data_IF_442195697665
#
_entry.id   IF_442195697665
#
_cell.length_a   1.000
_cell.length_b   1.000
_cell.length_c   1.000
_cell.angle_alpha   90.00
_cell.angle_beta   90.00
_cell.angle_gamma   90.00
#
_symmetry.space_group_name_H-M   'P 1'
#
loop_
_entity.id
_entity.type
_entity.pdbx_description
1 polymer ?
#
# COMPACT_ATOMS: atom_id res chain seq x y z
N UNK A 1 6.03 -42.59 18.80
CA UNK A 1 7.03 -41.63 19.85
C UNK A 1 8.24 -42.02 18.41
N UNK A 2 8.56 -40.47 18.37
CA UNK A 2 9.49 -39.50 17.68
C UNK A 2 9.17 -38.46 17.51
N UNK A 3 10.47 -37.67 17.80
CA UNK A 3 10.24 -36.01 18.08
C UNK A 3 9.91 -34.67 16.66
N UNK A 4 8.74 -34.41 16.91
CA UNK A 4 8.68 -32.81 16.02
C UNK A 4 9.78 -31.81 16.65
N UNK A 5 10.26 -31.24 15.64
CA UNK A 5 11.31 -29.85 16.01
C UNK A 5 10.47 -28.84 15.42
N UNK A 6 10.74 -27.89 16.27
CA UNK A 6 10.20 -26.86 17.02
C UNK A 6 9.68 -25.51 16.14
N UNK A 7 8.89 -24.88 16.68
CA UNK A 7 8.55 -23.59 16.25
C UNK A 7 9.39 -22.33 16.50
N UNK A 8 10.19 -21.44 15.83
CA UNK A 8 10.07 -19.41 15.91
C UNK A 8 11.77 -19.74 15.68
N UNK A 9 11.71 -18.25 14.01
CA UNK A 9 12.55 -17.34 13.98
C UNK A 9 11.96 -16.85 12.58
N UNK A 10 10.93 -15.81 12.51
CA UNK A 10 11.50 -14.35 12.21
C UNK A 10 12.46 -14.37 11.88
N UNK A 11 11.68 -13.71 9.97
CA UNK A 11 11.87 -12.27 9.33
C UNK A 11 13.61 -12.35 9.24
N UNK A 12 14.49 -13.22 8.76
CA UNK A 12 15.56 -12.38 8.10
C UNK A 12 16.21 -12.67 7.16
N UNK A 13 15.81 -11.84 5.98
CA UNK A 13 16.76 -11.61 4.98
C UNK A 13 18.61 -13.13 5.11
N UNK A 14 18.77 -13.60 4.77
CA UNK A 14 19.99 -13.99 4.37
C UNK A 14 20.82 -13.28 4.65
N UNK A 15 21.95 -13.21 5.89
CA UNK A 15 22.70 -12.05 6.00
C UNK A 15 23.86 -12.73 5.10
N UNK A 16 24.55 -11.86 3.93
CA UNK A 16 25.91 -11.82 3.79
C UNK A 16 27.17 -11.96 5.28
N UNK A 17 27.82 -13.27 5.42
CA UNK A 17 28.51 -12.75 6.55
C UNK A 17 29.72 -11.70 6.75
N UNK A 18 29.32 -11.39 7.73
CA UNK A 18 29.77 -9.76 8.16
C UNK A 18 31.01 -9.13 7.77
N UNK A 19 31.71 -8.56 6.95
CA UNK A 19 32.50 -7.18 7.49
C UNK A 19 31.91 -5.89 7.40
N UNK A 20 32.62 -5.03 8.34
CA UNK A 20 32.49 -4.02 8.44
C UNK A 20 31.85 -2.73 8.51
N UNK A 21 31.57 -1.59 8.96
CA UNK A 21 30.77 -0.64 9.75
C UNK A 21 30.85 1.16 8.79
N UNK A 22 29.63 1.59 9.03
CA UNK A 22 29.60 2.59 8.16
C UNK A 22 30.91 3.90 8.44
N UNK A 23 30.54 4.77 7.46
CA UNK A 23 31.11 6.16 7.58
C UNK A 23 29.54 7.08 7.65
N UNK A 24 30.05 7.94 8.49
CA UNK A 24 29.31 8.91 8.69
C UNK A 24 28.66 10.28 8.12
N UNK A 25 27.31 10.69 8.01
CA UNK A 25 27.55 12.17 8.08
C UNK A 25 26.31 12.38 6.46
N UNK A 26 24.97 13.39 6.93
CA UNK A 26 24.38 13.58 5.99
C UNK A 26 24.70 14.99 4.96
N UNK A 27 24.27 15.51 3.68
CA UNK A 27 24.18 17.17 3.48
C UNK A 27 23.23 17.72 4.03
N UNK A 28 24.04 19.01 4.81
CA UNK A 28 23.26 19.86 5.14
C UNK A 28 23.41 21.04 3.84
N UNK A 29 21.79 21.14 4.03
CA UNK A 29 21.65 22.30 2.79
C UNK A 29 21.23 23.32 3.91
N UNK A 30 21.83 24.45 4.28
CA UNK A 30 21.74 25.74 4.67
C UNK A 30 21.15 27.06 3.64
N UNK A 31 20.46 28.14 3.82
CA UNK A 31 20.66 29.18 3.55
C UNK A 31 18.78 28.99 2.48
N UNK A 32 17.53 29.91 2.30
CA UNK A 32 18.22 31.52 3.08
C UNK A 32 16.56 32.01 3.43
N UNK A 33 16.71 32.99 4.22
CA UNK A 33 15.45 33.88 4.69
C UNK A 33 14.88 34.73 3.38
N UNK A 34 14.20 35.10 3.31
CA UNK A 34 13.62 36.55 2.89
C UNK A 34 11.94 36.83 3.05
N UNK A 35 11.32 38.09 4.04
CA UNK A 35 10.32 38.88 4.22
C UNK A 35 9.37 38.76 3.26
N UNK A 36 8.34 38.81 2.86
CA UNK A 36 7.56 40.33 2.88
C UNK A 36 6.35 40.34 2.99
N UNK A 37 5.97 40.78 4.14
CA UNK A 37 4.65 41.05 3.93
C UNK A 37 3.73 42.91 3.12
N UNK A 38 2.81 42.39 2.95
CA UNK A 38 1.95 43.92 1.86
C UNK A 38 0.65 43.86 2.07
N UNK A 39 0.59 44.70 3.78
CA UNK A 39 -0.84 45.17 3.81
C UNK A 39 -1.48 45.96 2.49
N UNK A 40 -2.57 45.85 2.52
CA UNK A 40 -3.42 47.46 2.43
C UNK A 40 -4.88 47.06 2.01
N UNK A 41 -5.47 48.44 3.07
CA UNK A 41 -6.58 48.58 3.49
C UNK A 41 -7.12 49.17 2.11
N UNK A 42 -8.83 48.76 2.02
CA UNK A 42 -9.49 49.57 1.13
C UNK A 42 -10.80 49.13 0.62
N UNK A 43 -11.61 49.94 1.69
CA UNK A 43 -12.74 49.93 1.68
C UNK A 43 -13.91 49.75 0.24
N UNK A 44 -15.04 49.27 0.04
CA UNK A 44 -16.26 49.44 -0.18
C UNK A 44 -17.31 48.62 -0.66
N UNK A 45 -18.78 48.64 0.05
CA UNK A 45 -19.84 48.03 -0.76
C UNK A 45 -20.19 47.66 -1.80
N UNK A 46 -21.19 46.01 -1.25
CA UNK A 46 -21.71 46.10 -2.21
C UNK A 46 -22.72 44.84 -2.00
N UNK A 47 -23.89 45.15 -1.22
CA UNK A 47 -25.55 43.69 -1.38
C UNK A 47 -24.56 42.62 -2.91
N UNK A 48 -24.87 41.12 -2.15
CA UNK A 48 -24.89 40.66 -3.29
C UNK A 48 -25.52 38.93 -2.18
N UNK A 49 -26.51 38.60 -2.13
CA UNK A 49 -26.88 37.45 -3.19
C UNK A 49 -26.90 36.26 -2.02
N UNK A 50 -27.75 35.39 -1.38
CA UNK A 50 -27.80 34.31 -0.96
C UNK A 50 -26.81 32.80 -1.79
N UNK A 51 -25.91 32.74 -0.17
CA UNK A 51 -25.16 31.75 -0.26
C UNK A 51 -26.32 30.31 -0.02
N UNK A 52 -26.22 30.00 -1.59
CA UNK A 52 -26.74 28.44 -1.30
C UNK A 52 -25.50 27.66 -0.84
N UNK A 53 -25.79 26.60 0.47
CA UNK A 53 -24.72 25.97 0.92
C UNK A 53 -25.20 25.00 -0.06
N UNK A 54 -23.90 24.62 -1.01
CA UNK A 54 -23.40 24.06 -1.90
C UNK A 54 -22.44 23.29 -0.80
N UNK A 55 -22.91 22.29 0.22
CA UNK A 55 -21.60 21.63 0.98
C UNK A 55 -21.24 20.07 -0.65
N UNK A 56 -20.08 20.71 -1.11
CA UNK A 56 -19.48 20.20 -1.77
C UNK A 56 -18.88 19.15 -0.62
N UNK A 57 -18.79 17.85 -0.83
CA UNK A 57 -18.00 17.28 -0.66
C UNK A 57 -16.37 17.13 -1.02
N UNK A 58 -16.00 18.23 -0.47
CA UNK A 58 -14.47 17.89 -0.50
C UNK A 58 -13.90 16.91 -0.28
N UNK A 59 -13.02 16.47 -1.44
CA UNK A 59 -12.29 15.35 -1.35
C UNK A 59 -11.06 15.36 -0.40
N UNK A 60 -11.77 15.01 1.06
CA UNK A 60 -11.53 15.13 1.95
C UNK A 60 -9.74 14.78 1.43
N UNK A 61 -8.26 14.98 2.43
CA UNK A 61 -7.17 14.79 2.37
C UNK A 61 -7.40 13.58 3.62
N UNK A 62 -6.39 12.71 3.47
CA UNK A 62 -6.23 11.32 4.38
C UNK A 62 -5.94 12.32 5.87
N UNK A 63 -6.72 11.45 6.87
CA UNK A 63 -7.06 10.18 7.07
C UNK A 63 -8.76 10.68 6.63
N UNK A 64 -9.22 11.90 5.98
CA UNK A 64 -10.73 12.71 6.23
C UNK A 64 -11.42 11.96 4.77
N UNK A 65 -11.19 11.16 3.75
CA UNK A 65 -11.45 11.05 2.80
C UNK A 65 -11.85 9.49 2.81
N UNK A 66 -11.58 8.70 4.34
CA UNK A 66 -12.35 7.09 4.47
C UNK A 66 -14.04 7.17 4.67
N UNK A 67 -14.05 6.32 4.25
CA UNK A 67 -15.95 6.37 4.00
C UNK A 67 -15.88 5.30 5.12
N UNK A 68 -16.27 6.26 6.36
CA UNK A 68 -16.31 4.91 7.78
C UNK A 68 -18.33 4.20 7.77
N UNK A 69 -17.75 3.33 8.41
CA UNK A 69 -18.91 2.23 8.17
C UNK A 69 -19.50 1.47 6.74
N UNK A 70 -18.96 1.75 5.82
CA UNK A 70 -18.76 1.30 4.45
C UNK A 70 -18.28 0.39 3.87
N UNK A 71 -18.66 -0.93 3.44
CA UNK A 71 -18.18 -2.11 2.71
C UNK A 71 -18.72 -1.79 1.02
N UNK A 72 -17.77 -2.10 0.65
CA UNK A 72 -17.30 -2.59 -1.10
C UNK A 72 -17.43 -4.05 -1.50
N UNK A 73 -18.87 -4.78 -1.15
CA UNK A 73 -18.82 -6.25 -1.45
C UNK A 73 -18.34 -6.31 -2.87
N UNK A 74 -17.98 -7.85 -3.40
CA UNK A 74 -17.34 -8.49 -4.52
C UNK A 74 -18.58 -8.54 -4.99
N UNK A 75 -19.31 -7.60 -5.73
CA UNK A 75 -20.47 -7.68 -7.43
C UNK A 75 -19.59 -7.76 -8.48
N UNK A 76 -18.58 -8.71 -8.64
CA UNK A 76 -18.05 -9.17 -9.46
C UNK A 76 -16.65 -8.19 -9.78
N UNK A 77 -16.35 -7.23 -8.83
CA UNK A 77 -15.21 -6.20 -9.07
C UNK A 77 -14.01 -6.63 -8.17
N UNK A 78 -14.07 -7.91 -7.78
CA UNK A 78 -12.67 -8.32 -6.74
C UNK A 78 -11.54 -7.93 -8.10
N UNK A 79 -10.31 -7.36 -7.28
CA UNK A 79 -9.00 -7.27 -8.21
C UNK A 79 -7.93 -8.53 -8.05
N UNK A 80 -7.72 -9.57 -8.54
CA UNK A 80 -6.63 -10.38 -8.10
C UNK A 80 -5.96 -9.73 -9.01
N UNK A 81 -4.79 -9.70 -7.91
CA UNK A 81 -3.47 -9.64 -8.13
C UNK A 81 -2.57 -10.62 -7.72
N UNK A 82 -1.31 -9.74 -7.66
CA UNK A 82 -0.28 -10.27 -7.03
C UNK A 82 0.40 -9.70 -5.86
N UNK A 83 -0.57 -9.99 -4.89
CA UNK A 83 -0.14 -9.76 -3.63
C UNK A 83 0.58 -9.72 -2.44
N UNK A 84 1.69 -10.91 -2.83
CA UNK A 84 3.03 -11.52 -1.97
C UNK A 84 4.11 -10.70 -2.72
N UNK A 85 3.55 -9.98 -4.10
CA UNK A 85 4.78 -9.04 -4.59
C UNK A 85 4.63 -7.89 -3.38
N UNK A 86 3.58 -7.58 -2.84
CA UNK A 86 3.69 -6.35 -1.98
C UNK A 86 3.15 -6.59 -0.28
N UNK A 87 4.00 -7.74 -0.38
CA UNK A 87 4.16 -8.01 1.55
C UNK A 87 3.20 -9.36 1.96
N UNK A 88 2.05 -9.66 1.05
CA UNK A 88 1.16 -10.68 1.80
C UNK A 88 1.69 -11.92 2.03
N UNK A 89 1.46 -12.44 2.94
CA UNK A 89 1.58 -13.56 3.19
C UNK A 89 0.53 -14.68 3.69
N UNK A 90 -0.02 -14.13 4.30
CA UNK A 90 -1.56 -14.86 4.87
C UNK A 90 -2.78 -14.30 4.60
N UNK A 91 -4.07 -14.65 4.72
CA UNK A 91 -5.54 -14.43 4.43
C UNK A 91 -5.61 -14.22 3.11
N UNK A 92 -4.80 -14.61 2.07
CA UNK A 92 -5.16 -14.30 1.03
C UNK A 92 -6.33 -15.41 0.37
N UNK A 93 -7.03 -14.94 -0.86
CA UNK A 93 -8.19 -16.29 -1.27
C UNK A 93 -7.55 -17.38 -1.47
N UNK A 94 -8.13 -18.25 -1.13
CA UNK A 94 -7.93 -19.45 -1.32
C UNK A 94 -6.15 -20.09 -0.98
N UNK A 95 -5.84 -19.53 0.29
CA UNK A 95 -4.24 -18.91 0.57
C UNK A 95 -3.38 -18.68 -0.67
N UNK A 96 -3.74 -18.38 -1.35
CA UNK A 96 -2.62 -18.05 -3.13
C UNK A 96 -2.78 -16.78 -2.99
N UNK A 97 -1.38 -16.24 -2.21
CA UNK A 97 -1.18 -14.32 -2.30
C UNK A 97 -0.69 -13.80 -3.20
N UNK A 98 -0.54 -15.15 -4.41
CA UNK A 98 0.44 -14.95 -6.05
C UNK A 98 -1.05 -14.24 -6.80
N UNK A 99 -2.44 -14.82 -6.45
CA UNK A 99 -4.01 -14.50 -7.35
C UNK A 99 -5.04 -14.42 -6.33
N UNK A 100 -5.00 -13.04 -5.61
CA UNK A 100 -5.83 -12.82 -4.79
C UNK A 100 -6.36 -11.32 -4.68
N UNK A 101 -7.41 -10.56 -4.27
CA UNK A 101 -7.92 -9.88 -3.78
C UNK A 101 -8.34 -9.04 -2.42
N UNK A 102 -7.38 -9.79 -1.41
CA UNK A 102 -7.18 -9.65 -0.03
C UNK A 102 -6.23 -10.46 0.78
N UNK A 103 -5.52 -9.79 1.76
CA UNK A 103 -5.03 -10.05 2.54
C UNK A 103 -5.02 -9.76 3.85
N UNK A 104 -4.63 -10.49 4.97
CA UNK A 104 -4.54 -10.01 7.19
C UNK A 104 -4.00 -8.58 7.07
N UNK A 105 -4.48 -7.63 7.54
CA UNK A 105 -3.28 -6.29 7.25
C UNK A 105 -4.18 -5.85 8.43
N UNK A 106 -3.30 -5.75 10.11
CA UNK A 106 -3.78 -4.77 10.79
C UNK A 106 -4.03 -3.70 10.58
N UNK A 107 -3.46 -2.66 9.94
CA UNK A 107 -3.43 -1.55 9.92
C UNK A 107 -4.03 -0.87 8.73
N UNK A 108 -4.44 0.13 8.64
CA UNK A 108 -5.29 0.57 7.37
C UNK A 108 -4.74 1.27 6.20
N UNK A 109 -3.30 1.72 6.55
CA UNK A 109 -2.37 2.30 5.84
C UNK A 109 -2.33 1.39 4.78
N UNK A 110 -1.75 -0.09 5.03
CA UNK A 110 -1.48 -0.99 4.34
C UNK A 110 -2.38 -1.49 3.17
N UNK A 111 -3.96 -1.63 3.16
CA UNK A 111 -4.54 -1.67 2.07
C UNK A 111 -4.74 0.17 1.42
N UNK A 112 -4.54 1.31 1.63
CA UNK A 112 -4.46 2.47 1.39
C UNK A 112 -2.94 2.24 0.20
N UNK A 113 -2.02 1.89 0.96
CA UNK A 113 -0.78 1.78 0.45
C UNK A 113 -0.87 0.84 -0.95
N UNK A 114 -1.24 -0.54 -0.53
CA UNK A 114 -1.20 -1.28 -1.75
C UNK A 114 -2.07 -1.07 -2.95
N UNK A 115 -3.22 -0.80 -2.54
CA UNK A 115 -3.91 0.07 -3.70
C UNK A 115 -3.22 1.16 -4.40
N UNK A 116 -2.91 2.40 -3.86
CA UNK A 116 -1.95 3.16 -4.57
C UNK A 116 -1.08 2.42 -5.50
N UNK A 117 -0.77 1.20 -5.03
CA UNK A 117 0.84 0.91 -5.73
C UNK A 117 -0.24 -0.13 -7.23
N UNK A 118 -0.95 -0.68 -6.63
CA UNK A 118 -1.88 -1.65 -7.93
C UNK A 118 -2.38 -0.64 -9.06
N UNK A 119 -2.08 -0.91 -10.35
CA UNK A 119 -2.59 0.42 -11.25
C UNK A 119 -4.08 0.16 -11.19
N UNK A 120 -4.49 -1.09 -11.32
CA UNK A 120 -6.42 -1.59 -11.58
C UNK A 120 -6.69 -1.19 -10.26
N UNK A 121 -5.93 -1.00 -9.10
CA UNK A 121 -6.89 -0.89 -8.18
C UNK A 121 -7.77 0.42 -7.54
N UNK A 122 -9.37 0.38 -7.74
CA UNK A 122 -10.00 2.14 -7.80
C UNK A 122 -9.93 2.04 -6.13
N UNK A 123 -10.50 1.05 -5.59
CA UNK A 123 -11.04 1.26 -4.37
C UNK A 123 -10.55 -0.16 -3.41
N UNK A 124 -10.22 -0.13 -2.19
CA UNK A 124 -9.91 -0.32 -1.05
C UNK A 124 -10.92 -0.38 0.09
N UNK A 125 -10.99 -1.56 0.68
CA UNK A 125 -11.80 -1.73 2.13
C UNK A 125 -10.91 -2.39 3.16
N UNK A 126 -11.36 -2.19 4.02
CA UNK A 126 -10.58 -2.56 5.45
C UNK A 126 -11.61 -3.16 6.51
N UNK A 127 -11.91 -3.78 6.93
CA UNK A 127 -12.52 -4.72 8.04
C UNK A 127 -12.46 -6.04 8.41
N UNK A 128 -13.35 -6.47 8.83
CA UNK A 128 -13.00 -7.85 9.70
C UNK A 128 -13.59 -9.03 9.08
N UNK A 129 -12.69 -9.95 8.94
CA UNK A 129 -13.20 -11.42 8.68
C UNK A 129 -13.02 -12.44 9.50
N UNK A 130 -13.69 -13.28 9.89
CA UNK A 130 -13.32 -14.56 10.85
C UNK A 130 -12.38 -14.29 11.36
N UNK A 131 -12.76 -13.03 12.26
CA UNK A 131 -11.65 -12.26 13.19
C UNK A 131 -10.34 -12.06 13.26
N UNK A 132 -9.90 -11.73 12.07
CA UNK A 132 -9.04 -11.04 11.66
C UNK A 132 -9.01 -9.48 10.93
N UNK A 133 -8.30 -9.01 10.83
CA UNK A 133 -8.46 -7.97 10.02
C UNK A 133 -7.38 -7.69 8.57
N UNK A 134 -8.88 -7.71 7.64
CA UNK A 134 -8.21 -7.96 6.20
C UNK A 134 -8.38 -6.64 5.38
N UNK A 135 -7.73 -6.55 4.41
CA UNK A 135 -7.84 -5.23 2.98
C UNK A 135 -8.22 -6.66 1.92
N UNK A 136 -9.37 -6.01 0.88
CA UNK A 136 -9.95 -5.80 -0.06
C UNK A 136 -9.52 -5.03 -1.39
N UNK A 137 -9.26 -5.50 -2.26
CA UNK A 137 -9.37 -4.30 -3.46
C UNK A 137 -10.15 -4.76 -4.67
N UNK A 138 -10.79 -3.54 -5.06
CA UNK A 138 -11.18 -3.58 -6.54
C UNK A 138 -11.23 -2.69 -7.38
N UNK A 139 -11.70 -3.37 -8.67
CA UNK A 139 -11.62 -2.50 -9.73
C UNK A 139 -12.79 -1.26 -10.27
N UNK A 140 -13.91 -1.15 -8.62
CA UNK A 140 -15.24 -0.46 -8.94
C UNK A 140 -15.68 -0.79 -7.35
N UNK A 141 -16.58 0.24 -7.66
CA UNK A 141 -17.76 0.56 -6.47
C UNK A 141 -18.82 0.08 -6.62
N UNK A 142 -19.34 -1.14 -6.91
CA UNK A 142 -20.39 -1.85 -7.36
C UNK A 142 -20.42 -2.61 -6.14
N UNK A 143 -21.77 -2.60 -5.13
CA UNK A 143 -21.76 -3.18 -4.20
C UNK A 143 -21.26 -2.72 -2.99
N UNK A 144 -21.43 -1.31 -3.24
CA UNK A 144 -21.10 -0.20 -1.92
C UNK A 144 -22.67 -0.48 -1.13
N UNK A 145 -22.58 -0.54 0.13
CA UNK A 145 -23.50 -0.69 1.44
C UNK A 145 -22.59 -0.33 2.32
N UNK A 146 -23.77 -0.02 3.31
CA UNK A 146 -23.48 0.23 4.57
C UNK A 146 -23.24 -0.83 5.44
N UNK A 147 -21.73 -1.11 6.15
CA UNK A 147 -21.61 -1.62 7.55
C UNK A 147 -20.77 -1.30 8.08
N UNK A 148 -21.36 -1.67 9.41
CA UNK A 148 -20.71 -0.89 11.03
C UNK A 148 -19.54 -1.77 11.03
N UNK A 149 -18.51 -0.98 11.32
CA UNK A 149 -17.04 -1.47 11.82
C UNK A 149 -16.06 -1.63 10.55
N UNK A 150 -16.69 -1.00 9.12
CA UNK A 150 -16.07 -1.30 7.77
C UNK A 150 -15.66 0.08 7.38
N UNK A 151 -14.43 -0.19 7.15
CA UNK A 151 -13.97 1.25 5.91
C UNK A 151 -13.59 0.94 4.72
N UNK A 152 -13.99 1.74 3.80
CA UNK A 152 -13.34 1.59 2.57
C UNK A 152 -13.08 3.17 1.72
N UNK A 153 -12.21 2.97 0.90
CA UNK A 153 -11.56 4.58 0.60
C UNK A 153 -11.19 4.11 -1.31
N UNK A 154 -11.22 5.28 -1.84
CA UNK A 154 -10.82 5.34 -2.87
C UNK A 154 -9.26 5.15 -2.95
N UNK A 155 -8.97 4.83 -4.32
CA UNK A 155 -7.17 4.84 -4.43
C UNK A 155 -6.22 6.22 -4.28
N UNK A 156 -7.02 7.40 -4.54
CA UNK A 156 -6.40 8.59 -4.11
C UNK A 156 -6.49 8.85 -2.63
N UNK A 157 -7.71 7.74 -1.51
CA UNK A 157 -7.19 7.76 -0.20
C UNK A 157 -6.34 7.11 0.18
N UNK A 158 -5.24 8.20 0.57
CA UNK A 158 -3.86 7.12 1.05
C UNK A 158 -3.25 8.20 1.83
N UNK A 159 -2.22 7.88 2.36
CA UNK A 159 -1.20 8.56 3.11
C UNK A 159 -0.48 9.90 2.39
N UNK A 160 -0.74 11.09 2.97
CA UNK A 160 0.66 11.81 2.57
C UNK A 160 1.49 11.52 2.04
N UNK A 161 2.64 11.76 0.78
CA UNK A 161 3.87 11.32 0.92
C UNK A 161 3.82 9.60 0.33
N UNK A 162 2.98 8.76 0.13
CA UNK A 162 2.56 7.49 -0.17
C UNK A 162 3.47 7.34 -1.39
N UNK A 163 4.23 6.82 -1.55
CA UNK A 163 4.86 5.94 -3.05
C UNK A 163 4.24 5.04 -3.32
N UNK A 164 4.51 4.29 -4.48
CA UNK A 164 4.07 3.02 -5.20
C UNK A 164 5.25 2.56 -4.30
N UNK A 165 4.62 1.02 -3.98
CA UNK A 165 5.72 0.10 -3.73
C UNK A 165 6.43 -0.71 -4.64
N UNK A 166 7.60 -0.57 -4.85
CA UNK A 166 8.36 -1.39 -5.76
C UNK A 166 8.00 -2.76 -5.66
N UNK A 167 7.32 -3.98 -6.36
CA UNK A 167 7.14 -5.14 -6.43
C UNK A 167 8.55 -5.51 -5.70
N UNK A 168 8.43 -6.45 -4.40
CA UNK A 168 9.52 -6.83 -3.60
C UNK A 168 10.40 -5.80 -3.02
N UNK A 169 11.28 -6.64 -2.27
CA UNK A 169 11.97 -5.49 -1.45
C UNK A 169 13.32 -5.24 -1.85
N UNK A 170 13.18 -3.63 -2.27
CA UNK A 170 14.58 -2.86 -3.37
C UNK A 170 15.89 -3.47 -2.26
N UNK A 171 15.44 -3.09 -0.51
CA UNK A 171 16.92 -2.92 -0.20
C UNK A 171 17.45 -4.39 -0.43
N UNK A 172 16.65 -6.03 -0.61
CA UNK A 172 17.27 -6.99 -0.63
C UNK A 172 17.86 -7.03 -1.81
N UNK A 173 17.62 -7.11 -2.85
CA UNK A 173 17.73 -6.46 -4.28
C UNK A 173 19.24 -6.10 -4.91
N UNK A 174 20.33 -7.42 -5.07
CA UNK A 174 21.58 -6.50 -5.66
C UNK A 174 21.51 -5.47 -6.47
N UNK A 175 22.59 -4.29 -6.62
CA UNK A 175 22.65 -3.30 -7.91
C UNK A 175 22.43 -4.39 -9.30
N UNK A 176 21.83 -3.87 -10.01
CA UNK A 176 20.99 -4.38 -11.16
C UNK A 176 20.21 -5.37 -11.56
N UNK A 177 19.93 -6.19 -10.16
CA UNK A 177 18.56 -6.85 -10.06
C UNK A 177 17.74 -6.24 -9.49
N UNK A 178 16.45 -6.52 -9.74
CA UNK A 178 14.97 -6.04 -9.34
C UNK A 178 13.80 -7.16 -9.72
N UNK A 179 13.05 -6.95 -9.43
CA UNK A 179 11.68 -7.87 -9.34
C UNK A 179 11.36 -7.88 -10.84
N UNK A 180 11.67 -6.45 -11.59
CA UNK A 180 11.21 -6.10 -13.19
C UNK A 180 12.01 -7.19 -14.02
N UNK A 181 13.39 -7.21 -13.34
CA UNK A 181 14.45 -8.71 -14.39
C UNK A 181 14.00 -10.15 -13.79
N UNK A 182 13.64 -9.91 -12.90
CA UNK A 182 13.94 -11.24 -12.17
C UNK A 182 12.89 -12.45 -11.55
N UNK A 183 11.22 -11.68 -11.21
CA UNK A 183 10.41 -12.13 -10.63
C UNK A 183 8.88 -11.69 -11.38
N UNK A 184 9.24 -10.55 -12.83
CA UNK A 184 8.17 -10.24 -13.35
C UNK A 184 7.55 -11.76 -14.19
N UNK A 185 5.71 -11.51 -14.11
CA UNK A 185 4.75 -12.66 -14.44
C UNK A 185 5.15 -12.93 -15.77
N UNK A 186 6.30 -12.48 -16.83
CA UNK A 186 6.91 -13.01 -17.72
C UNK A 186 7.77 -14.25 -18.08
N UNK A 187 8.60 -14.17 -17.01
CA UNK A 187 9.54 -15.20 -16.83
C UNK A 187 8.79 -16.52 -16.19
N UNK A 188 7.53 -16.66 -15.49
CA UNK A 188 6.33 -17.79 -15.03
C UNK A 188 6.87 -17.59 -14.12
N UNK A 189 6.57 -18.61 -13.34
CA UNK A 189 6.61 -19.33 -11.68
C UNK A 189 7.90 -19.11 -10.97
N UNK A 190 8.35 -19.63 -12.11
CA UNK A 190 10.12 -19.83 -11.55
C UNK A 190 11.14 -18.61 -11.41
N UNK A 191 10.31 -17.58 -12.32
CA UNK A 191 11.25 -15.92 -12.37
C UNK A 191 12.33 -16.10 -13.26
N UNK A 192 13.23 -14.83 -13.64
CA UNK A 192 14.13 -15.12 -14.62
C UNK A 192 15.41 -16.21 -13.96
N UNK A 193 15.67 -17.36 -14.25
CA UNK A 193 17.00 -17.90 -14.75
C UNK A 193 18.18 -17.52 -14.35
N UNK A 194 18.05 -16.12 -14.94
CA UNK A 194 19.47 -15.55 -14.61
C UNK A 194 19.91 -14.59 -13.47
N UNK A 195 18.72 -14.18 -12.77
CA UNK A 195 18.64 -14.01 -11.41
C UNK A 195 18.93 -15.26 -10.62
N UNK A 196 19.00 -16.16 -10.58
CA UNK A 196 19.44 -17.32 -9.35
C UNK A 196 20.32 -18.33 -9.95
N UNK A 197 20.90 -17.75 -9.07
CA UNK A 197 22.92 -18.27 -9.33
C UNK A 197 23.61 -19.10 -7.64
N UNK A 198 22.73 -19.67 -6.78
CA UNK A 198 23.18 -19.93 -5.37
C UNK A 198 23.07 -19.47 -4.38
N UNK A 199 23.48 -17.93 -4.86
CA UNK A 199 23.52 -17.33 -3.91
C UNK A 199 21.88 -16.53 -3.63
N UNK A 200 21.11 -16.33 -4.76
CA UNK A 200 20.09 -16.11 -4.82
C UNK A 200 19.05 -17.00 -5.44
N UNK A 201 18.14 -17.28 -4.46
CA UNK A 201 17.14 -18.69 -5.33
C UNK A 201 15.83 -18.06 -4.79
N UNK A 202 14.63 -18.68 -5.66
CA UNK A 202 13.49 -18.52 -5.53
C UNK A 202 12.64 -19.36 -5.07
N UNK A 203 13.38 -19.99 -4.35
CA UNK A 203 12.49 -21.15 -3.25
C UNK A 203 12.79 -19.54 -1.79
N UNK A 204 11.82 -20.20 -1.58
CA UNK A 204 11.41 -19.34 0.04
C UNK A 204 11.74 -20.05 1.29
#
# INVERSE_FOLDING_TARGET
DGPLPAVGESTRCARPRSFAPLPKSPPRCAMAMASSAATLPGLRNALTLAALLLTGAAAQNWPGCQEQNSVIRNAGQALFANLQGYGATIGCFLDDCMSSDKFVASEIESCAKVCFSLPECEWWVWGTEEGEQKCWFRTGDAGREAGEGWISGGKACHPPGTTAMPLGNAECWAENFGYENCCEAQFGPNGNAQCWDGVYNYDR
#
